data_IF_447862672587
#
_entry.id   IF_447862672587
#
_cell.length_a   1.000
_cell.length_b   1.000
_cell.length_c   1.000
_cell.angle_alpha   90.00
_cell.angle_beta   90.00
_cell.angle_gamma   90.00
#
_symmetry.space_group_name_H-M   'P 1'
#
loop_
_entity.id
_entity.type
_entity.pdbx_description
1 polymer ?
#
# COMPACT_ATOMS: atom_id res chain seq x y z
N UNK A 1 -21.66 23.01 40.31
CA UNK A 1 -23.14 22.90 39.52
C UNK A 1 -23.50 23.93 38.74
N UNK A 2 -23.34 23.83 37.24
CA UNK A 2 -23.75 24.52 36.27
C UNK A 2 -22.83 25.81 35.25
N UNK A 3 -21.84 25.07 34.50
CA UNK A 3 -21.27 25.41 33.47
C UNK A 3 -21.05 24.47 32.45
N UNK A 4 -22.34 24.13 32.19
CA UNK A 4 -23.29 23.58 31.36
C UNK A 4 -23.83 24.31 30.10
N UNK A 5 -23.51 24.39 28.76
CA UNK A 5 -24.22 25.35 27.95
C UNK A 5 -23.44 26.85 27.81
N UNK A 6 -22.45 27.07 26.98
CA UNK A 6 -23.08 27.63 25.81
C UNK A 6 -21.47 27.80 25.14
N UNK A 7 -20.65 26.84 25.14
CA UNK A 7 -20.01 26.71 23.30
C UNK A 7 -20.74 26.41 22.62
N UNK A 8 -21.44 27.37 21.49
CA UNK A 8 -20.72 28.04 20.49
C UNK A 8 -20.36 27.29 19.63
N UNK A 9 -21.34 27.22 18.36
CA UNK A 9 -21.34 26.45 16.54
C UNK A 9 -20.02 25.53 16.79
N UNK A 10 -20.41 24.28 16.62
CA UNK A 10 -19.90 23.23 16.21
C UNK A 10 -19.54 23.58 15.10
N UNK A 11 -18.38 24.61 14.50
CA UNK A 11 -18.37 24.87 12.89
C UNK A 11 -17.23 23.12 12.99
N UNK A 12 -17.66 22.34 12.57
CA UNK A 12 -17.39 21.10 11.80
C UNK A 12 -16.74 21.91 10.38
N UNK A 13 -15.16 22.40 10.68
CA UNK A 13 -14.52 23.17 9.53
C UNK A 13 -13.98 20.79 9.04
N UNK A 14 -14.27 20.41 8.57
CA UNK A 14 -13.61 19.11 7.99
C UNK A 14 -12.32 19.43 6.98
N UNK A 15 -11.97 20.19 7.42
CA UNK A 15 -10.51 20.68 6.68
C UNK A 15 -10.23 19.60 5.77
N UNK A 16 -10.11 19.83 4.50
CA UNK A 16 -10.27 18.76 3.16
C UNK A 16 -8.90 18.19 3.52
N UNK A 17 -9.17 16.85 3.37
CA UNK A 17 -7.94 15.79 3.14
C UNK A 17 -6.89 16.46 3.07
N UNK A 18 -5.95 16.44 3.85
CA UNK A 18 -4.49 16.65 3.82
C UNK A 18 -3.73 15.44 2.49
N UNK A 19 -3.58 16.11 1.25
CA UNK A 19 -3.42 15.84 0.18
C UNK A 19 -1.68 16.09 0.72
N UNK A 20 -1.03 14.77 1.44
CA UNK A 20 -0.10 14.33 1.94
C UNK A 20 0.22 14.08 0.14
N UNK A 21 0.95 14.92 -0.57
CA UNK A 21 1.10 14.74 -1.89
C UNK A 21 2.08 13.12 -1.24
N UNK A 22 1.59 12.38 -2.06
CA UNK A 22 2.10 10.71 -2.44
C UNK A 22 3.90 11.34 -2.82
N UNK A 23 4.64 11.20 -1.79
CA UNK A 23 5.78 11.66 -2.16
C UNK A 23 6.58 10.52 -3.34
N UNK A 24 7.04 10.23 -4.50
CA UNK A 24 7.40 9.78 -5.83
C UNK A 24 7.74 8.25 -5.13
N UNK A 25 6.41 7.26 -5.53
CA UNK A 25 6.61 6.29 -4.84
C UNK A 25 7.84 5.48 -5.71
N UNK A 26 8.94 5.75 -5.48
CA UNK A 26 9.49 4.74 -5.90
C UNK A 26 10.07 3.65 -5.40
N UNK A 27 9.89 2.40 -6.43
CA UNK A 27 9.98 0.82 -6.10
C UNK A 27 11.68 0.75 -6.24
N UNK A 28 11.68 0.10 -4.53
CA UNK A 28 13.32 -0.26 -4.10
C UNK A 28 13.53 -1.79 -3.88
N UNK A 29 12.65 -2.30 -4.47
CA UNK A 29 12.98 -3.81 -4.47
C UNK A 29 11.90 -4.81 -4.90
N UNK A 30 11.91 -5.84 -5.41
CA UNK A 30 11.17 -6.55 -5.99
C UNK A 30 11.55 -8.49 -4.99
N UNK A 31 10.54 -8.86 -4.57
CA UNK A 31 10.50 -10.23 -4.29
C UNK A 31 9.95 -11.06 -5.12
N UNK A 32 10.35 -12.01 -5.60
CA UNK A 32 9.37 -13.26 -6.64
C UNK A 32 9.49 -14.38 -5.38
N UNK A 33 8.09 -14.84 -5.55
CA UNK A 33 8.06 -16.12 -4.86
C UNK A 33 7.37 -17.16 -5.74
N UNK A 34 7.87 -18.44 -5.72
CA UNK A 34 8.90 -19.13 -4.88
C UNK A 34 10.24 -18.64 -5.76
N UNK A 35 11.52 -18.82 -4.97
CA UNK A 35 12.61 -18.30 -5.60
C UNK A 35 13.22 -19.73 -5.85
N UNK A 36 12.72 -20.76 -5.68
CA UNK A 36 13.49 -22.87 -6.02
C UNK A 36 12.43 -23.60 -5.33
N UNK A 37 11.99 -23.36 -6.90
CA UNK A 37 10.70 -24.65 -6.98
C UNK A 37 10.90 -25.44 -8.19
N UNK A 38 11.27 -27.23 -7.48
CA UNK A 38 11.33 -28.55 -8.67
C UNK A 38 9.76 -28.42 -9.14
N UNK A 39 9.42 -28.52 -9.96
CA UNK A 39 8.41 -28.91 -10.33
C UNK A 39 8.07 -29.43 -11.52
N UNK A 40 6.96 -30.72 -11.57
CA UNK A 40 6.75 -32.10 -12.18
C UNK A 40 6.83 -31.37 -13.89
N UNK A 41 7.47 -31.89 -14.76
CA UNK A 41 7.30 -31.64 -16.20
C UNK A 41 6.06 -31.89 -17.05
N UNK A 42 5.39 -30.24 -17.28
CA UNK A 42 4.26 -30.68 -17.42
C UNK A 42 3.32 -30.13 -16.77
N UNK A 43 3.86 -29.33 -15.36
CA UNK A 43 3.14 -28.39 -14.40
C UNK A 43 3.36 -26.66 -14.57
N UNK A 44 2.63 -26.22 -14.56
CA UNK A 44 2.18 -24.70 -14.71
C UNK A 44 2.79 -23.96 -13.22
N UNK A 45 3.47 -23.68 -12.71
CA UNK A 45 3.68 -22.62 -11.51
C UNK A 45 3.04 -21.14 -11.27
N UNK A 46 2.75 -20.93 -10.69
CA UNK A 46 2.16 -19.74 -10.56
C UNK A 46 3.26 -18.86 -9.46
N UNK A 47 3.75 -17.67 -10.48
CA UNK A 47 5.12 -16.86 -9.27
C UNK A 47 3.91 -15.70 -8.95
N UNK A 48 4.61 -15.08 -8.23
CA UNK A 48 3.94 -13.95 -7.79
C UNK A 48 5.08 -13.10 -6.85
N UNK A 49 5.20 -11.60 -7.49
CA UNK A 49 6.16 -10.25 -7.25
C UNK A 49 5.51 -9.45 -6.16
N UNK A 50 6.23 -9.21 -5.10
CA UNK A 50 5.84 -8.22 -4.28
C UNK A 50 6.26 -7.28 -4.39
N UNK A 51 6.21 -6.22 -4.94
CA UNK A 51 7.26 -4.97 -4.41
C UNK A 51 7.50 -4.17 -3.70
N UNK A 52 8.67 -3.58 -3.08
CA UNK A 52 9.04 -3.06 -1.73
C UNK A 52 9.22 -1.48 -1.97
N UNK A 53 8.47 -0.32 -1.49
CA UNK A 53 8.82 1.01 -2.23
C UNK A 53 9.19 1.54 -1.11
N UNK A 54 9.77 2.83 -1.78
CA UNK A 54 10.76 3.53 -0.51
C UNK A 54 9.82 4.65 0.50
N UNK A 55 8.51 3.99 0.87
CA UNK A 55 7.92 4.79 1.33
C UNK A 55 7.51 3.70 2.61
N UNK A 56 8.11 2.43 2.57
CA UNK A 56 7.24 1.39 3.72
C UNK A 56 6.36 0.59 3.48
N UNK A 57 5.79 1.30 2.30
CA UNK A 57 4.47 0.24 1.08
C UNK A 57 5.16 -0.72 0.68
N UNK A 58 4.25 -1.52 0.58
CA UNK A 58 4.41 -3.50 0.03
C UNK A 58 3.24 -3.13 -1.17
N UNK A 59 3.36 -3.88 -2.90
CA UNK A 59 2.29 -4.01 -3.07
C UNK A 59 2.65 -4.78 -4.14
N UNK A 60 1.50 -5.77 -4.33
CA UNK A 60 1.38 -7.12 -5.72
C UNK A 60 1.46 -6.34 -6.48
N UNK A 61 2.93 -6.36 -7.37
CA UNK A 61 3.26 -6.62 -8.21
C UNK A 61 3.33 -7.16 -9.43
N UNK A 62 2.43 -8.50 -9.35
CA UNK A 62 2.78 -10.10 -10.06
C UNK A 62 2.04 -9.32 -11.71
N UNK A 63 1.07 -8.59 -11.65
CA UNK A 63 0.74 -8.62 -13.10
C UNK A 63 1.80 -7.29 -13.76
N UNK A 64 2.22 -6.79 -13.48
CA UNK A 64 3.44 -5.36 -13.84
C UNK A 64 4.25 -6.05 -14.03
N UNK A 65 5.31 -7.23 -13.38
CA UNK A 65 6.31 -7.74 -14.32
C UNK A 65 6.19 -8.71 -15.55
N UNK A 66 6.95 -8.79 -16.09
CA UNK A 66 7.41 -10.04 -17.44
C UNK A 66 7.60 -11.41 -16.80
N UNK A 67 7.01 -12.63 -16.63
CA UNK A 67 7.39 -13.69 -16.13
C UNK A 67 7.89 -14.16 -17.25
#
# INVERSE_FOLDING_TARGET
MLWRLLFLGSLFLSLASCGLGAGDKALNGILVSPANQSIPAGSTLQYSALGYYNDGTTSDITREVTW
#
